data_IF_359690329665
#
_entry.id   IF_359690329665
#
_cell.length_a   1.000
_cell.length_b   1.000
_cell.length_c   1.000
_cell.angle_alpha   90.00
_cell.angle_beta   90.00
_cell.angle_gamma   90.00
#
_symmetry.space_group_name_H-M   'P 1'
#
loop_
_entity.id
_entity.type
_entity.pdbx_description
1 polymer ?
#
# COMPACT_ATOMS: atom_id res chain seq x y z
N UNK A 1 10.04 -24.22 34.05
CA UNK A 1 10.86 -23.31 33.45
C UNK A 1 11.05 -24.20 31.80
N UNK A 2 10.36 -23.81 30.93
CA UNK A 2 10.55 -24.14 29.84
C UNK A 2 11.20 -22.96 28.90
N UNK A 3 12.37 -23.60 28.23
CA UNK A 3 12.77 -22.29 27.55
C UNK A 3 11.69 -22.22 25.72
N UNK A 4 11.88 -21.27 25.22
CA UNK A 4 11.67 -21.12 23.87
C UNK A 4 11.83 -21.50 22.80
N UNK A 5 12.11 -22.95 22.28
CA UNK A 5 13.02 -23.27 21.17
C UNK A 5 13.04 -22.59 19.90
N UNK A 6 12.71 -21.84 19.64
CA UNK A 6 12.53 -20.69 18.91
C UNK A 6 13.07 -19.52 19.06
N UNK A 7 14.51 -18.86 18.33
CA UNK A 7 15.09 -17.56 18.70
C UNK A 7 14.01 -16.24 17.86
N UNK A 8 13.32 -16.80 16.75
CA UNK A 8 11.92 -15.82 17.09
C UNK A 8 11.04 -15.88 17.48
N UNK A 9 10.83 -16.68 17.73
CA UNK A 9 9.49 -16.67 19.35
C UNK A 9 9.96 -15.75 20.35
N UNK A 10 11.02 -15.34 20.57
CA UNK A 10 11.98 -15.34 21.90
C UNK A 10 12.25 -13.60 21.40
N UNK A 11 12.21 -13.27 20.33
CA UNK A 11 12.52 -12.10 19.58
C UNK A 11 10.71 -11.26 19.25
N UNK A 12 9.54 -11.86 19.00
CA UNK A 12 8.75 -11.49 18.81
C UNK A 12 8.57 -11.59 20.24
N UNK A 13 8.35 -12.14 21.32
CA UNK A 13 8.07 -11.89 22.86
C UNK A 13 9.16 -10.69 23.08
N UNK A 14 9.94 -10.73 23.10
CA UNK A 14 10.70 -9.05 23.20
C UNK A 14 10.25 -7.95 22.18
N UNK A 15 9.95 -8.16 21.31
CA UNK A 15 9.43 -7.26 20.79
C UNK A 15 7.76 -6.90 20.93
N UNK A 16 7.37 -7.35 21.52
CA UNK A 16 5.88 -7.00 22.33
C UNK A 16 6.05 -6.41 23.89
N UNK A 17 6.99 -6.89 24.27
CA UNK A 17 6.96 -6.30 25.73
C UNK A 17 7.71 -4.99 25.58
N UNK A 18 9.16 -4.86 24.53
CA UNK A 18 9.36 -3.50 24.53
C UNK A 18 8.36 -2.28 23.49
N UNK A 19 7.22 -2.89 22.64
CA UNK A 19 6.02 -1.71 22.44
C UNK A 19 5.17 -1.78 23.63
N UNK A 20 4.59 -2.48 24.65
CA UNK A 20 4.08 -2.35 25.89
C UNK A 20 4.76 -1.22 26.55
N UNK A 21 5.96 -1.48 26.66
CA UNK A 21 6.31 -0.34 27.43
C UNK A 21 6.85 1.52 26.71
N UNK A 22 6.83 1.48 25.61
CA UNK A 22 7.18 2.38 24.71
C UNK A 22 5.65 3.24 24.32
N UNK A 23 4.20 2.53 24.54
CA UNK A 23 3.33 3.31 24.49
C UNK A 23 2.04 2.38 24.52
N UNK A 24 0.84 2.35 26.06
CA UNK A 24 -0.34 1.53 24.92
C UNK A 24 -0.89 1.56 24.02
N UNK A 25 -0.92 3.06 22.87
CA UNK A 25 -0.87 3.06 21.63
C UNK A 25 -0.74 2.08 21.02
N UNK A 26 0.65 0.61 21.03
CA UNK A 26 1.18 0.18 20.69
C UNK A 26 0.23 -1.24 20.56
N UNK A 27 -0.46 -1.69 21.68
CA UNK A 27 -1.03 -2.87 21.26
C UNK A 27 -2.33 -2.61 20.72
N UNK A 28 -2.89 -1.81 19.71
CA UNK A 28 -3.16 -1.32 19.19
C UNK A 28 -2.85 -1.71 17.66
N UNK A 29 -1.49 -2.14 17.31
CA UNK A 29 -0.67 -2.33 16.17
C UNK A 29 -1.58 -2.86 15.31
N UNK A 30 -2.66 -3.09 14.30
CA UNK A 30 -3.16 -3.18 13.26
C UNK A 30 -2.14 -3.03 12.21
N UNK A 31 -2.41 -4.02 11.01
CA UNK A 31 -1.87 -3.73 10.13
C UNK A 31 -2.49 -2.66 9.05
N UNK A 32 -3.45 -2.59 9.24
CA UNK A 32 -4.01 -0.81 8.81
C UNK A 32 -3.36 0.31 10.00
N UNK A 33 -3.28 0.01 10.97
CA UNK A 33 -2.53 1.27 12.01
C UNK A 33 -0.97 1.69 11.27
N UNK A 34 -0.38 0.47 10.70
CA UNK A 34 1.01 -0.13 10.39
C UNK A 34 1.21 1.27 8.62
N UNK A 35 0.15 0.46 7.96
CA UNK A 35 -0.04 1.43 6.94
C UNK A 35 -0.20 2.47 6.80
N UNK A 36 -0.57 3.43 7.55
CA UNK A 36 -0.81 4.84 7.93
C UNK A 36 0.41 5.27 8.63
N UNK A 37 1.36 4.35 9.14
CA UNK A 37 2.99 4.92 9.91
C UNK A 37 3.83 5.12 8.52
N UNK A 38 3.58 4.86 7.42
CA UNK A 38 4.43 4.60 6.76
C UNK A 38 4.03 5.59 5.44
N UNK A 39 5.01 6.51 5.67
CA UNK A 39 4.49 7.91 4.78
C UNK A 39 4.05 7.34 3.18
N UNK A 40 3.54 8.45 2.23
CA UNK A 40 3.99 8.73 0.75
C UNK A 40 5.27 9.10 0.89
N UNK A 41 5.81 8.10 -0.30
CA UNK A 41 6.66 8.67 -0.87
C UNK A 41 6.90 9.57 -1.48
N UNK A 42 7.93 10.74 -1.61
CA UNK A 42 7.41 11.97 -2.58
C UNK A 42 7.45 11.84 -4.23
N UNK A 43 7.07 12.42 -5.00
CA UNK A 43 7.45 11.81 -6.71
C UNK A 43 8.35 12.08 -6.97
N UNK A 44 9.38 12.60 -6.49
CA UNK A 44 10.81 12.83 -6.76
C UNK A 44 11.79 11.90 -6.25
N UNK A 45 11.81 11.35 -5.36
CA UNK A 45 11.87 10.61 -4.70
C UNK A 45 11.59 8.70 -5.78
N UNK A 46 10.35 8.90 -5.67
CA UNK A 46 9.20 7.58 -6.63
C UNK A 46 9.98 7.64 -7.69
N UNK A 47 10.33 8.83 -8.48
CA UNK A 47 11.11 8.62 -10.08
C UNK A 47 12.41 8.78 -9.74
N UNK A 48 12.56 8.95 -8.65
CA UNK A 48 14.47 8.69 -8.48
C UNK A 48 14.23 7.20 -8.59
N UNK A 49 14.10 6.55 -7.46
CA UNK A 49 14.02 4.95 -7.47
C UNK A 49 12.99 4.02 -8.13
N UNK A 50 12.05 4.12 -8.56
CA UNK A 50 11.49 3.67 -9.26
C UNK A 50 11.18 3.91 -10.42
N UNK A 51 11.46 5.19 -11.25
CA UNK A 51 11.36 6.02 -11.99
C UNK A 51 12.70 5.30 -12.94
N UNK A 52 12.76 6.71 -13.99
CA UNK A 52 13.54 6.56 -14.85
C UNK A 52 15.01 7.08 -14.35
N UNK A 53 14.97 7.42 -13.52
CA UNK A 53 16.92 8.43 -13.35
C UNK A 53 17.58 7.52 -13.15
N UNK A 54 17.17 5.91 -13.19
CA UNK A 54 18.62 5.17 -13.07
C UNK A 54 18.52 3.86 -14.37
N UNK A 55 17.40 3.67 -15.19
CA UNK A 55 16.86 3.67 -16.24
C UNK A 55 16.07 4.47 -17.41
N UNK A 56 16.93 5.00 -17.90
CA UNK A 56 16.34 6.33 -18.90
C UNK A 56 15.10 5.87 -19.69
N UNK A 57 15.32 4.48 -20.43
CA UNK A 57 14.40 3.56 -21.10
C UNK A 57 13.51 2.96 -21.14
N UNK A 58 13.47 2.97 -19.32
CA UNK A 58 12.50 2.06 -18.28
C UNK A 58 11.16 2.66 -18.23
N UNK A 59 10.06 2.33 -17.30
CA UNK A 59 8.81 2.53 -17.63
C UNK A 59 9.12 3.95 -16.41
N UNK A 60 8.25 4.81 -16.30
CA UNK A 60 8.25 5.75 -14.99
C UNK A 60 7.69 5.04 -13.74
N UNK A 61 7.62 5.65 -12.92
CA UNK A 61 7.25 5.32 -11.37
C UNK A 61 5.43 5.39 -11.48
N UNK A 62 4.46 6.37 -11.98
CA UNK A 62 3.35 6.40 -12.57
C UNK A 62 3.14 5.09 -12.76
N UNK A 63 3.52 4.60 -13.50
CA UNK A 63 3.19 3.54 -14.95
C UNK A 63 3.42 1.82 -13.91
N UNK A 64 4.74 1.79 -13.51
CA UNK A 64 4.92 0.91 -12.88
C UNK A 64 4.38 0.78 -11.76
N UNK A 65 4.03 1.80 -11.02
CA UNK A 65 2.94 2.19 -10.02
C UNK A 65 1.39 1.46 -10.42
N UNK A 66 0.85 2.16 -11.48
CA UNK A 66 -0.36 1.08 -12.01
C UNK A 66 -0.47 -0.04 -12.89
N UNK A 67 0.73 -0.50 -12.99
CA UNK A 67 0.63 -1.96 -13.00
C UNK A 67 0.69 -3.06 -11.68
N UNK A 68 1.57 -2.35 -10.71
CA UNK A 68 1.93 -2.83 -9.47
C UNK A 68 0.05 -3.02 -9.06
N UNK A 69 -0.50 -1.98 -9.09
CA UNK A 69 -2.24 -1.87 -8.74
C UNK A 69 -2.95 -2.83 -9.31
N UNK A 70 -2.31 -3.30 -10.34
CA UNK A 70 -3.27 -4.04 -11.53
C UNK A 70 -3.13 -5.78 -10.58
N UNK A 71 -1.51 -5.94 -10.65
CA UNK A 71 -1.04 -7.15 -9.87
C UNK A 71 -1.75 -7.60 -8.21
N UNK A 72 -1.50 -5.99 -7.41
CA UNK A 72 -2.17 -6.58 -6.16
C UNK A 72 -3.99 -6.70 -6.59
N UNK A 73 -4.79 -6.34 -7.33
CA UNK A 73 -6.58 -6.37 -7.44
C UNK A 73 -5.90 -7.80 -7.98
N UNK A 74 -5.67 -8.15 -8.71
CA UNK A 74 -5.57 -9.61 -9.05
C UNK A 74 -5.12 -10.75 -8.15
N UNK A 75 -4.32 -10.03 -7.02
CA UNK A 75 -3.86 -10.68 -6.10
C UNK A 75 -4.92 -10.57 -4.83
N UNK A 76 -6.06 -10.18 -4.54
CA UNK A 76 -7.44 -10.01 -3.74
C UNK A 76 -7.05 -10.01 -2.65
N UNK A 77 -7.90 -10.17 -1.79
CA UNK A 77 -8.19 -9.69 0.33
C UNK A 77 -6.84 -9.97 0.76
N UNK A 78 -5.48 -10.62 0.17
CA UNK A 78 -4.46 -10.50 1.03
C UNK A 78 -3.53 -9.28 0.57
N UNK A 79 -3.67 -8.48 -0.29
CA UNK A 79 -3.52 -7.43 -0.51
C UNK A 79 -3.60 -5.67 -0.05
N UNK A 80 -5.10 -6.10 0.61
CA UNK A 80 -5.58 -4.60 1.14
C UNK A 80 -4.72 -3.58 1.63
N UNK A 81 -4.11 -3.85 2.19
CA UNK A 81 -2.49 -3.01 2.31
C UNK A 81 -1.90 -2.29 1.59
N UNK A 82 -0.95 -3.54 0.89
CA UNK A 82 -0.71 -2.17 -0.53
C UNK A 82 -1.66 -2.22 -1.12
N UNK A 83 -2.98 -2.51 -1.49
CA UNK A 83 -3.67 -1.43 -2.81
C UNK A 83 -3.68 -0.15 -1.90
N UNK A 84 -4.21 0.22 -0.68
CA UNK A 84 -3.75 1.70 -0.48
C UNK A 84 -2.70 2.29 -0.54
N UNK A 85 -1.62 1.88 -0.31
CA UNK A 85 -0.51 1.99 -0.40
C UNK A 85 0.11 2.77 -1.60
N UNK A 86 -0.78 1.68 -2.66
CA UNK A 86 -0.13 1.98 -4.28
C UNK A 86 -0.44 2.66 -4.49
N UNK A 87 -2.04 3.06 -4.38
CA UNK A 87 -3.08 4.23 -4.76
C UNK A 87 -2.64 5.76 -4.49
N UNK A 88 -2.04 5.63 -2.78
CA UNK A 88 -1.75 7.12 -2.38
C UNK A 88 -0.12 7.29 -3.22
N UNK A 89 0.71 6.32 -3.59
CA UNK A 89 1.87 6.73 -3.98
C UNK A 89 1.55 6.93 -6.20
N UNK A 90 0.53 6.21 -6.14
CA UNK A 90 -0.32 6.69 -7.96
C UNK A 90 -0.63 7.84 -8.00
N UNK A 91 -1.34 8.56 -7.09
CA UNK A 91 -1.96 9.68 -6.40
C UNK A 91 -0.86 10.87 -6.67
N UNK A 92 0.49 10.59 -5.99
CA UNK A 92 1.62 11.54 -5.82
C UNK A 92 2.39 11.31 -7.07
N UNK A 93 2.66 10.40 -7.45
CA UNK A 93 3.16 10.24 -8.87
C UNK A 93 2.90 10.60 -10.30
N UNK A 94 1.40 11.13 -9.86
CA UNK A 94 0.96 12.29 -10.85
C UNK A 94 -0.13 11.46 -11.82
N UNK A 95 -0.38 10.02 -11.27
CA UNK A 95 -2.12 9.45 -11.53
C UNK A 95 -3.44 9.71 -11.21
N UNK A 96 -4.27 9.74 -12.42
CA UNK A 96 -5.60 10.29 -12.01
C UNK A 96 -6.34 9.26 -11.44
N UNK A 97 -7.53 9.61 -10.88
CA UNK A 97 -8.10 9.17 -10.00
C UNK A 97 -8.83 7.86 -10.84
N UNK A 98 -9.05 8.52 -12.47
CA UNK A 98 -10.02 7.68 -13.56
C UNK A 98 -8.63 6.26 -14.06
N UNK A 99 -7.30 7.37 -13.96
CA UNK A 99 -6.24 6.19 -14.51
C UNK A 99 -6.56 4.78 -13.86
N UNK A 100 -6.63 5.29 -12.18
CA UNK A 100 -6.87 3.93 -11.04
C UNK A 100 -7.81 3.65 -11.03
N UNK A 101 -9.15 4.24 -11.30
CA UNK A 101 -10.13 2.97 -11.66
C UNK A 101 -10.53 2.26 -12.83
N UNK A 102 -9.88 2.52 -13.87
CA UNK A 102 -9.53 1.96 -15.70
C UNK A 102 -8.48 0.99 -14.99
N UNK A 103 -7.10 1.07 -14.47
CA UNK A 103 -6.45 -0.08 -14.16
C UNK A 103 -7.51 -1.23 -13.09
N UNK A 104 -7.84 -0.85 -12.40
CA UNK A 104 -8.36 -2.15 -11.17
C UNK A 104 -9.91 -2.38 -12.25
N UNK A 105 -10.70 -1.95 -13.45
CA UNK A 105 -11.71 -2.19 -13.82
C UNK A 105 -10.91 -3.31 -15.02
N UNK A 106 -9.73 -2.91 -15.94
CA UNK A 106 -9.62 -3.75 -16.75
C UNK A 106 -8.60 -4.75 -16.07
N UNK A 107 -8.45 -4.92 -15.28
CA UNK A 107 -7.70 -6.83 -14.36
C UNK A 107 -8.83 -7.42 -13.78
N UNK A 108 -9.89 -5.85 -13.32
CA UNK A 108 -10.97 -7.38 -12.52
C UNK A 108 -11.52 -8.27 -13.79
N UNK A 109 -11.64 -8.52 -14.93
CA UNK A 109 -11.52 -9.13 -15.97
C UNK A 109 -10.69 -10.26 -15.46
N UNK A 110 -9.45 -10.64 -15.17
CA UNK A 110 -8.86 -11.87 -14.53
C UNK A 110 -8.63 -11.89 -13.03
N UNK A 111 -8.88 -10.62 -12.10
CA UNK A 111 -9.34 -11.22 -10.35
C UNK A 111 -10.29 -11.58 -9.98
N UNK A 112 -12.04 -11.29 -11.51
CA UNK A 112 -12.86 -11.35 -10.77
C UNK A 112 -13.56 -10.30 -10.73
N UNK A 113 -14.82 -10.15 -10.22
CA UNK A 113 -15.72 -9.96 -9.99
C UNK A 113 -15.50 -9.02 -8.13
N UNK A 114 -15.62 -10.26 -7.36
CA UNK A 114 -15.25 -9.81 -6.16
C UNK A 114 -13.76 -8.46 -5.56
N UNK A 115 -12.57 -9.24 -6.13
CA UNK A 115 -11.19 -8.45 -6.19
C UNK A 115 -11.58 -7.13 -6.79
N UNK A 116 -12.09 -7.09 -7.93
CA UNK A 116 -12.61 -5.64 -8.70
C UNK A 116 -13.14 -4.75 -7.49
N UNK A 117 -14.30 -5.68 -6.89
CA UNK A 117 -15.13 -4.46 -5.96
C UNK A 117 -14.34 -4.01 -4.91
N UNK A 118 -13.32 -4.87 -4.17
CA UNK A 118 -13.02 -4.79 -2.82
C UNK A 118 -11.85 -3.80 -3.29
N UNK A 119 -10.95 -3.78 -4.57
CA UNK A 119 -9.86 -3.06 -4.65
C UNK A 119 -11.09 -1.64 -5.36
N UNK A 120 -11.60 -1.21 -5.51
CA UNK A 120 -12.20 -0.34 -5.66
C UNK A 120 -12.90 0.62 -4.73
N UNK A 121 -13.31 0.02 -3.41
CA UNK A 121 -13.62 0.37 -2.25
C UNK A 121 -12.70 0.83 -1.94
N UNK A 122 -11.47 0.47 -1.38
CA UNK A 122 -10.21 0.31 -0.96
C UNK A 122 -9.54 1.52 -1.49
N UNK A 123 -9.85 2.02 -3.19
CA UNK A 123 -8.76 3.24 -3.86
C UNK A 123 -9.78 4.03 -3.55
N UNK A 124 -11.23 4.08 -3.43
CA UNK A 124 -12.19 5.23 -3.30
C UNK A 124 -11.58 5.70 -1.75
N UNK A 125 -11.68 4.95 -0.98
CA UNK A 125 -11.22 5.36 0.44
C UNK A 125 -9.93 6.60 0.79
N UNK A 126 -9.31 6.06 -0.51
CA UNK A 126 -7.74 6.40 -0.67
C UNK A 126 -8.34 8.04 -1.43
N UNK A 127 -8.52 7.86 -2.33
CA UNK A 127 -9.26 8.82 -3.08
C UNK A 127 -9.89 9.98 -2.72
N UNK A 128 -10.97 10.10 -1.74
CA UNK A 128 -12.02 10.67 -0.66
C UNK A 128 -11.52 11.21 0.28
N UNK A 129 -10.25 10.97 0.79
CA UNK A 129 -9.49 11.52 1.79
C UNK A 129 -8.38 12.31 1.32
N UNK A 130 -8.27 12.60 0.20
CA UNK A 130 -7.23 13.62 0.15
C UNK A 130 -8.13 15.26 0.10
N UNK A 131 -7.13 16.57 -0.38
CA UNK A 131 -7.81 17.57 -0.04
C UNK A 131 -9.28 17.92 -0.43
N UNK A 132 -9.77 18.42 0.28
CA UNK A 132 -11.54 18.73 -0.41
C UNK A 132 -11.11 19.60 -1.70
N UNK A 133 -11.11 19.93 -2.91
CA UNK A 133 -11.18 20.73 -3.54
C UNK A 133 -11.86 21.75 -2.71
N UNK A 134 -10.82 22.95 -2.47
CA UNK A 134 -11.04 24.48 -2.30
C UNK A 134 -11.75 24.96 -3.61
N UNK A 135 -13.07 25.16 -3.47
CA UNK A 135 -14.05 25.48 -4.28
C UNK A 135 -14.71 27.07 -3.48
#
# INVERSE_FOLDING_TARGET
>A
MTDPKNPFEAMMAMGQEWAKTLNPALEHFTPKGFEALIPTMPKDMMETVMGKTFNPEGLDAKTKLLLTLGALTILGAQAEAQIRMTVRHALEAGATKQEIAETIALVGVFGGVPAMTKAMELASSVMETGPEDDE
#
